data_IF_545913417661
#
_entry.id   IF_545913417661
#
_cell.length_a   1.000
_cell.length_b   1.000
_cell.length_c   1.000
_cell.angle_alpha   90.00
_cell.angle_beta   90.00
_cell.angle_gamma   90.00
#
_symmetry.space_group_name_H-M   'P 1'
#
loop_
_entity.id
_entity.type
_entity.pdbx_description
1 polymer ?
#
# COMPACT_ATOMS: atom_id res chain seq x y z
N UNK A 1 -23.67 71.97 38.27
CA UNK A 1 -24.65 70.72 37.91
C UNK A 1 -23.84 70.20 36.44
N UNK A 2 -23.36 68.64 36.48
CA UNK A 2 -22.44 68.46 35.43
C UNK A 2 -23.64 66.84 34.95
N UNK A 3 -23.42 67.08 33.84
CA UNK A 3 -24.77 65.81 33.09
C UNK A 3 -23.42 64.73 33.31
N UNK A 4 -23.65 63.62 33.62
CA UNK A 4 -22.79 62.23 33.02
C UNK A 4 -23.79 62.18 31.89
N UNK A 5 -23.16 61.53 30.61
CA UNK A 5 -23.84 61.16 29.80
C UNK A 5 -22.77 59.28 29.69
N UNK A 6 -23.86 58.53 29.74
CA UNK A 6 -23.40 57.62 29.77
C UNK A 6 -23.86 56.91 28.26
N UNK A 7 -22.52 56.88 27.60
CA UNK A 7 -22.40 56.17 26.39
C UNK A 7 -22.84 54.41 26.53
N UNK A 8 -24.06 54.23 26.39
CA UNK A 8 -23.93 52.53 26.06
C UNK A 8 -23.24 51.72 24.74
N UNK A 9 -22.64 50.94 24.93
CA UNK A 9 -21.96 50.21 24.03
C UNK A 9 -22.57 48.73 23.69
N UNK A 10 -23.61 49.36 22.42
CA UNK A 10 -23.72 48.29 21.89
C UNK A 10 -22.87 47.12 21.31
N UNK A 11 -22.65 46.35 21.57
CA UNK A 11 -22.21 44.83 21.55
C UNK A 11 -22.91 44.42 20.69
N UNK A 12 -22.31 44.24 19.11
CA UNK A 12 -23.47 43.37 18.23
C UNK A 12 -22.97 41.89 18.44
N UNK A 13 -23.99 40.98 19.06
CA UNK A 13 -24.55 39.70 19.32
C UNK A 13 -24.04 39.26 17.72
N UNK A 14 -22.80 38.56 17.68
CA UNK A 14 -22.26 37.83 16.52
C UNK A 14 -23.09 36.49 17.14
N UNK A 15 -24.55 36.36 16.64
CA UNK A 15 -24.82 34.91 16.24
C UNK A 15 -23.91 33.94 15.67
N UNK A 16 -23.01 33.02 15.80
CA UNK A 16 -22.65 31.89 15.61
C UNK A 16 -23.67 31.22 15.25
N UNK A 17 -23.60 30.96 13.24
CA UNK A 17 -24.36 29.92 13.40
C UNK A 17 -23.36 28.84 14.13
N UNK A 18 -23.53 27.71 14.44
CA UNK A 18 -22.80 26.44 14.82
C UNK A 18 -23.58 26.04 13.42
N UNK A 19 -22.57 25.57 12.16
CA UNK A 19 -23.12 24.64 11.39
C UNK A 19 -23.10 23.34 11.69
N UNK A 20 -24.16 22.77 11.98
CA UNK A 20 -24.37 21.89 12.66
C UNK A 20 -24.00 20.46 11.64
N UNK A 21 -23.16 19.39 12.10
CA UNK A 21 -22.30 18.34 11.47
C UNK A 21 -23.35 17.76 10.90
N UNK A 22 -23.61 16.75 9.70
CA UNK A 22 -24.31 16.21 9.00
C UNK A 22 -24.06 14.73 8.87
N UNK A 23 -24.77 13.66 9.60
CA UNK A 23 -24.23 12.55 9.29
C UNK A 23 -25.26 12.01 8.10
N UNK A 24 -24.73 11.93 7.15
CA UNK A 24 -25.54 10.76 6.06
C UNK A 24 -25.95 9.55 6.33
N UNK A 25 -24.96 8.47 6.76
CA UNK A 25 -25.16 7.41 6.61
C UNK A 25 -24.59 6.76 8.23
N UNK A 26 -25.05 5.88 8.60
CA UNK A 26 -24.51 5.34 10.53
C UNK A 26 -24.81 4.15 10.64
N UNK A 27 -24.25 2.75 10.74
CA UNK A 27 -24.23 1.72 11.00
C UNK A 27 -23.88 1.07 11.98
N UNK A 28 -24.28 0.35 13.08
CA UNK A 28 -23.54 0.01 13.67
C UNK A 28 -23.71 -1.72 14.14
N UNK A 29 -24.64 -2.15 13.59
CA UNK A 29 -25.20 -3.88 13.34
C UNK A 29 -25.18 -4.19 14.94
N UNK A 30 -26.55 -3.43 16.23
CA UNK A 30 -26.28 -3.60 16.88
C UNK A 30 -27.25 -5.14 17.45
N UNK A 31 -28.33 -5.33 16.42
CA UNK A 31 -28.96 -6.01 16.45
C UNK A 31 -29.45 -6.58 14.96
N UNK A 32 -30.52 -8.11 15.12
CA UNK A 32 -30.51 -8.25 13.29
C UNK A 32 -31.81 -7.43 13.03
N UNK A 33 -32.59 -6.10 13.11
CA UNK A 33 -33.22 -5.97 13.03
C UNK A 33 -32.24 -4.48 11.95
N UNK A 34 -30.63 -4.19 12.27
CA UNK A 34 -29.53 -3.69 11.42
C UNK A 34 -29.53 -3.62 9.92
N UNK A 35 -29.68 -5.55 9.80
CA UNK A 35 -29.66 -6.45 8.64
C UNK A 35 -30.86 -5.93 7.86
N UNK A 36 -31.81 -5.54 7.97
CA UNK A 36 -33.09 -5.13 7.21
C UNK A 36 -33.29 -4.00 6.10
N UNK A 37 -32.01 -3.15 6.13
CA UNK A 37 -31.74 -1.81 5.20
C UNK A 37 -30.88 -2.09 4.38
N UNK A 38 -29.87 -3.46 4.77
CA UNK A 38 -29.13 -3.83 3.67
C UNK A 38 -29.70 -5.03 2.36
N UNK A 39 -28.88 -5.15 1.49
CA UNK A 39 -29.19 -5.89 0.64
C UNK A 39 -28.41 -6.74 -0.44
N UNK A 40 -28.45 -8.02 -0.13
CA UNK A 40 -27.38 -9.05 -0.68
C UNK A 40 -27.87 -8.96 -2.08
N UNK A 41 -27.19 -8.71 -3.22
CA UNK A 41 -26.92 -9.33 -4.47
C UNK A 41 -26.92 -10.67 -4.41
N UNK A 42 -27.87 -10.28 -5.71
CA UNK A 42 -28.09 -11.70 -6.44
C UNK A 42 -28.06 -12.07 -8.18
N UNK A 43 -27.15 -10.89 -8.56
CA UNK A 43 -26.09 -11.06 -9.99
C UNK A 43 -25.14 -12.39 -9.91
N UNK A 44 -24.95 -13.01 -8.89
CA UNK A 44 -24.11 -14.40 -9.13
C UNK A 44 -24.50 -15.22 -7.80
N UNK A 45 -23.96 -15.97 -7.24
CA UNK A 45 -23.63 -17.14 -6.25
C UNK A 45 -22.82 -16.01 -5.26
N UNK A 46 -23.46 -15.34 -4.45
CA UNK A 46 -22.23 -14.59 -3.49
C UNK A 46 -22.33 -15.03 -2.01
N UNK A 47 -21.23 -15.12 -1.03
CA UNK A 47 -21.27 -15.34 0.22
C UNK A 47 -22.43 -14.78 0.90
N UNK A 48 -23.01 -15.13 2.03
CA UNK A 48 -23.97 -14.43 2.86
C UNK A 48 -22.90 -13.94 4.20
N UNK A 49 -23.22 -12.97 4.21
CA UNK A 49 -22.95 -11.97 5.46
C UNK A 49 -23.81 -12.76 6.36
N UNK A 50 -22.94 -12.78 7.89
CA UNK A 50 -24.00 -13.14 9.07
C UNK A 50 -23.22 -11.68 10.69
N UNK A 51 -24.52 -12.11 11.24
CA UNK A 51 -24.21 -10.81 12.68
C UNK A 51 -23.74 -11.60 13.31
N UNK A 52 -22.22 -11.25 13.69
CA UNK A 52 -21.24 -11.95 15.02
C UNK A 52 -20.52 -10.72 15.43
N UNK A 53 -20.00 -10.97 16.65
CA UNK A 53 -19.49 -10.58 17.42
C UNK A 53 -18.34 -10.86 18.24
N UNK A 54 -17.42 -11.77 17.29
CA UNK A 54 -16.39 -12.28 16.97
C UNK A 54 -16.00 -13.07 18.35
N UNK A 55 -14.89 -14.10 18.58
CA UNK A 55 -14.33 -14.96 19.39
C UNK A 55 -13.88 -14.27 20.72
N UNK A 56 -12.79 -12.68 19.96
CA UNK A 56 -12.46 -11.97 20.94
C UNK A 56 -12.77 -10.42 20.85
N UNK A 57 -13.37 -10.19 22.10
CA UNK A 57 -14.81 -9.06 21.50
C UNK A 57 -14.87 -8.28 23.17
N UNK A 58 -14.30 -7.06 23.27
CA UNK A 58 -15.00 -6.27 24.15
C UNK A 58 -16.16 -6.05 24.59
N UNK A 59 -16.96 -6.03 24.26
CA UNK A 59 -18.04 -5.86 24.30
C UNK A 59 -19.22 -6.59 23.45
N UNK A 60 -20.10 -7.32 24.16
CA UNK A 60 -21.17 -8.48 23.53
C UNK A 60 -22.15 -7.70 22.95
N UNK A 61 -23.05 -6.53 22.34
CA UNK A 61 -23.40 -5.41 22.23
C UNK A 61 -22.74 -4.89 20.85
N UNK A 62 -22.26 -4.16 21.78
CA UNK A 62 -21.11 -3.19 20.58
C UNK A 62 -19.95 -3.15 19.79
N UNK A 63 -19.27 -4.60 19.92
CA UNK A 63 -18.60 -5.25 19.81
C UNK A 63 -18.93 -6.29 17.90
N UNK A 64 -20.26 -6.30 17.95
CA UNK A 64 -21.22 -7.06 16.81
C UNK A 64 -20.34 -6.49 15.95
N UNK A 65 -20.76 -7.37 14.50
CA UNK A 65 -20.42 -6.64 13.64
C UNK A 65 -21.26 -7.89 12.03
N UNK A 66 -21.45 -7.04 10.86
CA UNK A 66 -21.36 -7.90 9.66
C UNK A 66 -20.30 -8.82 9.40
N UNK A 67 -20.36 -10.55 9.43
CA UNK A 67 -19.19 -11.35 8.99
C UNK A 67 -19.04 -11.72 7.75
N UNK A 68 -17.94 -11.70 7.15
CA UNK A 68 -18.57 -12.78 6.02
C UNK A 68 -18.07 -14.60 6.54
N UNK A 69 -18.93 -15.47 5.89
CA UNK A 69 -19.08 -16.58 6.78
C UNK A 69 -18.99 -18.03 5.65
N UNK A 70 -18.80 -17.35 4.45
CA UNK A 70 -18.17 -18.81 3.55
C UNK A 70 -16.88 -18.49 2.95
N UNK A 71 -15.66 -19.70 3.34
CA UNK A 71 -14.52 -19.66 2.65
C UNK A 71 -14.51 -19.75 1.06
N UNK A 72 -14.04 -18.75 0.66
CA UNK A 72 -13.27 -19.22 -1.42
C UNK A 72 -14.55 -18.39 -2.24
N UNK A 73 -14.83 -16.98 -1.58
CA UNK A 73 -16.40 -16.89 -1.93
C UNK A 73 -16.29 -15.54 -2.20
N UNK A 74 -16.67 -14.77 -2.99
CA UNK A 74 -17.34 -13.36 -3.53
C UNK A 74 -18.18 -12.87 -2.80
N UNK A 75 -18.45 -11.70 -1.94
CA UNK A 75 -19.09 -10.63 -1.52
C UNK A 75 -19.83 -9.69 -2.02
N UNK A 76 -21.04 -9.52 -2.06
CA UNK A 76 -21.89 -8.16 -2.62
C UNK A 76 -23.47 -7.97 -1.69
N UNK A 77 -22.78 -6.64 -0.85
CA UNK A 77 -23.71 -6.72 0.33
C UNK A 77 -23.78 -5.17 0.07
N UNK A 78 -25.29 -3.91 -0.15
CA UNK A 78 -25.55 -2.81 0.05
C UNK A 78 -26.43 -2.37 0.65
N UNK A 79 -26.41 -0.91 1.49
CA UNK A 79 -27.57 -0.45 1.61
C UNK A 79 -27.83 1.28 0.95
N UNK A 80 -28.77 1.18 1.07
CA UNK A 80 -29.15 2.59 0.95
C UNK A 80 -28.88 3.98 1.79
N UNK A 81 -28.17 5.19 1.32
CA UNK A 81 -27.93 6.51 2.13
C UNK A 81 -29.87 6.98 2.48
N UNK A 82 -30.00 7.11 3.46
CA UNK A 82 -31.58 7.66 3.63
C UNK A 82 -31.89 8.59 2.94
N UNK A 83 -30.71 9.51 2.58
CA UNK A 83 -31.02 11.09 1.79
C UNK A 83 -29.55 11.11 0.62
N UNK A 84 -29.70 10.50 -0.46
CA UNK A 84 -28.34 11.08 -1.57
C UNK A 84 -28.24 11.92 -1.39
N UNK A 85 -26.61 12.51 -0.96
CA UNK A 85 -25.73 13.82 -1.13
C UNK A 85 -24.77 13.84 -1.91
N UNK A 86 -24.06 15.22 -1.95
CA UNK A 86 -23.06 15.28 -2.99
C UNK A 86 -22.09 16.09 -1.44
N UNK A 87 -21.01 16.12 -1.39
CA UNK A 87 -19.91 16.80 -0.96
C UNK A 87 -19.83 18.06 -1.33
N UNK A 88 -20.44 18.82 -1.92
CA UNK A 88 -20.04 20.13 -2.88
C UNK A 88 -19.80 21.65 -1.65
N UNK A 89 -18.91 21.92 -1.35
CA UNK A 89 -17.86 23.21 -0.46
C UNK A 89 -18.07 22.27 0.67
N UNK A 90 -18.09 21.08 1.01
CA UNK A 90 -18.42 20.62 2.47
C UNK A 90 -16.32 18.73 2.47
N UNK A 91 -16.15 18.72 3.30
CA UNK A 91 -16.00 17.43 3.41
C UNK A 91 -16.44 16.56 3.56
N UNK A 92 -15.91 15.60 2.71
CA UNK A 92 -16.42 13.66 2.87
C UNK A 92 -15.40 13.18 4.20
N UNK A 93 -16.14 12.89 4.99
CA UNK A 93 -15.20 12.08 6.02
C UNK A 93 -16.08 10.72 6.10
N UNK A 94 -15.35 9.86 5.82
CA UNK A 94 -15.66 7.98 5.76
C UNK A 94 -15.21 7.54 7.19
N UNK A 95 -15.47 6.79 7.71
CA UNK A 95 -15.10 6.00 9.10
C UNK A 95 -15.57 4.71 9.11
N UNK A 96 -15.05 3.56 9.36
CA UNK A 96 -15.66 2.71 9.37
C UNK A 96 -14.57 1.32 10.56
N UNK A 97 -14.53 0.17 11.15
CA UNK A 97 -13.88 -0.81 12.06
C UNK A 97 -14.45 -1.80 10.83
N UNK A 98 -12.82 -2.61 10.74
CA UNK A 98 -12.64 -4.20 10.46
C UNK A 98 -11.75 -4.87 11.61
N UNK A 99 -11.98 -5.90 11.17
CA UNK A 99 -11.77 -7.02 12.10
C UNK A 99 -11.62 -8.77 11.50
N UNK A 100 -9.76 -8.67 11.28
CA UNK A 100 -9.73 -10.06 10.55
C UNK A 100 -9.38 -10.94 11.06
N UNK A 101 -10.80 -12.17 12.08
CA UNK A 101 -10.56 -12.74 12.87
C UNK A 101 -10.17 -14.44 12.61
N UNK A 102 -9.77 -14.28 11.04
CA UNK A 102 -9.36 -15.81 10.36
C UNK A 102 -7.93 -15.62 10.13
N UNK A 103 -7.09 -14.32 10.46
CA UNK A 103 -6.07 -14.10 10.37
C UNK A 103 -5.34 -14.19 8.81
N UNK A 104 -6.23 -13.23 7.99
CA UNK A 104 -6.64 -13.07 6.79
C UNK A 104 -5.50 -13.41 5.84
N UNK A 105 -5.45 -14.37 5.03
CA UNK A 105 -4.02 -14.36 3.99
C UNK A 105 -3.88 -14.05 2.45
N UNK A 106 -5.80 -13.62 2.19
CA UNK A 106 -6.27 -13.07 0.82
C UNK A 106 -7.85 -12.75 1.07
N UNK A 107 -7.86 -11.25 0.92
CA UNK A 107 -9.09 -10.84 0.53
C UNK A 107 -8.86 -9.33 1.28
N UNK A 108 -10.01 -8.89 0.67
CA UNK A 108 -10.57 -7.33 1.06
C UNK A 108 -11.52 -7.22 2.78
N UNK A 109 -11.34 -5.68 2.57
CA UNK A 109 -11.89 -5.55 3.94
C UNK A 109 -12.11 -3.96 3.86
N UNK A 110 -12.59 -3.73 2.62
CA UNK A 110 -13.11 -2.43 2.35
C UNK A 110 -14.25 -1.88 1.55
N UNK A 111 -14.66 -0.55 1.71
CA UNK A 111 -16.22 -0.30 1.65
C UNK A 111 -15.92 0.31 0.46
N UNK A 112 -17.79 0.74 -0.34
CA UNK A 112 -17.28 1.24 -1.90
C UNK A 112 -18.74 2.48 -1.43
N UNK A 113 -18.24 3.70 -2.09
CA UNK A 113 -19.48 4.50 -1.64
C UNK A 113 -20.29 4.63 -3.39
N UNK A 114 -21.44 4.39 -3.73
CA UNK A 114 -21.77 3.99 -4.70
C UNK A 114 -23.14 4.87 -5.20
N UNK A 115 -23.04 5.20 -6.50
CA UNK A 115 -24.13 6.56 -6.96
C UNK A 115 -25.66 5.60 -6.72
N UNK A 116 -26.59 5.96 -7.42
CA UNK A 116 -28.16 5.28 -6.98
C UNK A 116 -27.97 3.95 -7.82
N UNK A 117 -28.31 2.56 -7.22
CA UNK A 117 -28.37 1.23 -7.60
C UNK A 117 -29.24 0.30 -7.19
N UNK A 118 -29.59 -0.96 -7.87
CA UNK A 118 -30.69 -1.71 -7.71
C UNK A 118 -29.30 -2.58 -6.64
N UNK A 119 -29.93 -2.86 -5.11
CA UNK A 119 -28.82 -3.44 -4.82
C UNK A 119 -28.42 -5.20 -4.48
N UNK A 120 -29.72 -5.45 -5.49
CA UNK A 120 -29.89 -6.82 -6.17
C UNK A 120 -28.74 -7.19 -7.36
N UNK A 121 -28.62 -6.37 -7.98
CA UNK A 121 -27.55 -6.08 -9.28
C UNK A 121 -26.24 -5.71 -8.80
N UNK A 122 -26.03 -5.61 -7.81
CA UNK A 122 -24.69 -5.07 -6.90
C UNK A 122 -23.80 -6.13 -7.87
N UNK A 123 -22.66 -5.33 -7.97
CA UNK A 123 -21.61 -6.40 -8.37
C UNK A 123 -19.66 -5.41 -8.46
N UNK A 124 -18.74 -6.59 -8.58
CA UNK A 124 -17.50 -5.83 -8.78
C UNK A 124 -17.21 -5.02 -10.37
N UNK A 125 -18.41 -5.19 -11.28
CA UNK A 125 -18.40 -4.00 -12.26
C UNK A 125 -19.36 -2.80 -12.19
N UNK A 126 -20.06 -2.83 -10.68
CA UNK A 126 -21.08 -1.56 -10.31
C UNK A 126 -20.29 -0.12 -10.54
N UNK A 127 -20.79 0.56 -11.02
CA UNK A 127 -19.62 1.96 -10.83
C UNK A 127 -19.62 2.52 -9.17
N UNK A 128 -18.69 3.00 -8.56
CA UNK A 128 -18.58 3.76 -7.48
C UNK A 128 -17.61 4.94 -7.50
N UNK A 129 -17.96 5.53 -6.77
CA UNK A 129 -16.92 6.43 -6.35
C UNK A 129 -15.90 6.56 -6.04
N UNK A 130 -15.51 6.17 -4.98
CA UNK A 130 -14.64 6.01 -3.71
C UNK A 130 -14.89 4.44 -3.51
N UNK A 131 -13.94 3.78 -3.14
CA UNK A 131 -13.38 2.10 -2.63
C UNK A 131 -12.64 2.76 -1.68
N UNK A 132 -12.40 2.40 -0.10
CA UNK A 132 -11.09 2.42 0.94
C UNK A 132 -11.42 1.43 1.66
N UNK A 133 -10.06 0.89 2.34
CA UNK A 133 -9.84 0.07 3.47
C UNK A 133 -9.09 -0.97 3.18
N UNK A 134 -8.82 -1.48 4.04
CA UNK A 134 -7.81 -2.30 4.10
C UNK A 134 -7.61 -3.50 2.79
N UNK A 135 -6.75 -4.04 2.52
CA UNK A 135 -6.46 -4.92 1.14
C UNK A 135 -5.54 -6.00 1.34
N UNK A 136 -5.18 -7.07 1.86
CA UNK A 136 -4.57 -8.00 2.49
C UNK A 136 -4.29 -9.10 1.00
N UNK A 137 -3.39 -9.40 0.62
CA UNK A 137 -3.17 -10.56 -0.47
C UNK A 137 -1.69 -11.11 -0.37
N UNK A 138 -1.08 -12.28 0.36
CA UNK A 138 0.24 -12.66 0.31
C UNK A 138 1.14 -11.18 0.80
N UNK A 139 1.72 -10.67 0.30
CA UNK A 139 2.73 -10.32 0.83
C UNK A 139 2.53 -8.45 1.18
N UNK A 140 1.30 -8.39 -0.09
CA UNK A 140 0.19 -6.64 -0.10
C UNK A 140 -0.58 -6.87 1.24
N UNK A 141 -0.37 -5.94 1.93
CA UNK A 141 -1.02 -5.72 2.85
C UNK A 141 -0.82 -3.76 2.84
N UNK A 142 -1.99 -3.27 2.55
CA UNK A 142 -2.28 -2.35 2.48
C UNK A 142 -3.39 -1.55 2.24
N UNK A 143 -3.55 0.35 2.54
CA UNK A 143 -4.46 0.39 2.62
C UNK A 143 -4.90 1.14 1.17
N UNK A 144 -6.18 0.30 0.38
CA UNK A 144 -6.46 0.69 -0.43
C UNK A 144 -7.14 2.01 -0.65
N UNK A 145 -7.55 2.92 -1.69
CA UNK A 145 -7.60 3.92 -1.77
C UNK A 145 -7.79 4.35 -3.55
N UNK A 146 -9.21 4.26 -3.71
CA UNK A 146 -9.15 4.32 -5.61
C UNK A 146 -10.72 5.55 -5.45
N UNK A 147 -10.61 6.37 -6.41
CA UNK A 147 -11.75 6.79 -6.81
C UNK A 147 -11.63 7.31 -8.21
N UNK A 148 -12.97 7.18 -8.74
CA UNK A 148 -13.72 7.02 -9.90
C UNK A 148 -13.85 8.39 -10.61
N UNK A 149 -13.31 8.62 -11.31
CA UNK A 149 -13.49 10.08 -11.77
C UNK A 149 -13.07 9.72 -13.98
N UNK A 150 -14.30 10.41 -13.91
CA UNK A 150 -14.02 10.45 -16.23
C UNK A 150 -14.49 9.20 -16.59
N UNK A 151 -15.04 8.37 -15.90
CA UNK A 151 -14.97 7.00 -16.36
C UNK A 151 -14.02 5.76 -16.44
N UNK A 152 -12.85 5.87 -14.96
CA UNK A 152 -11.90 5.48 -14.57
C UNK A 152 -11.65 5.17 -13.28
N UNK A 153 -11.30 3.56 -13.17
CA UNK A 153 -10.81 4.02 -11.48
C UNK A 153 -9.65 4.24 -11.61
N UNK A 154 -9.15 5.51 -10.30
CA UNK A 154 -7.51 5.90 -10.15
C UNK A 154 -7.18 4.97 -8.84
N UNK A 155 -6.09 4.45 -9.33
CA UNK A 155 -5.57 3.55 -8.38
C UNK A 155 -4.58 4.76 -7.30
N UNK A 156 -4.19 4.93 -6.41
CA UNK A 156 -3.61 5.63 -5.51
C UNK A 156 -1.49 5.17 -5.75
N UNK A 157 -0.94 6.17 -6.23
CA UNK A 157 -0.20 6.03 -6.08
C UNK A 157 0.80 5.94 -4.72
N UNK A 158 0.23 5.79 -3.92
CA UNK A 158 0.53 5.59 -2.06
C UNK A 158 -0.09 3.98 -1.61
N UNK A 159 1.14 3.27 -1.07
CA UNK A 159 0.31 2.12 -0.65
C UNK A 159 0.77 1.84 1.51
N UNK A 160 0.37 2.52 1.69
CA UNK A 160 -0.05 2.88 3.47
C UNK A 160 -0.02 1.57 4.19
N UNK A 161 0.98 0.83 4.36
CA UNK A 161 0.34 -0.51 5.21
C UNK A 161 -0.74 -0.39 6.10
N UNK A 162 -1.61 -1.64 5.53
CA UNK A 162 -3.00 -1.88 6.94
C UNK A 162 -2.37 -2.54 7.81
N UNK A 163 -3.42 -2.71 8.92
CA UNK A 163 -3.57 -3.62 9.80
C UNK A 163 -3.73 -5.17 9.60
N UNK A 164 -2.56 -6.14 9.88
CA UNK A 164 -3.31 -7.58 9.50
C UNK A 164 -2.76 -8.33 10.83
N UNK A 165 -3.30 -7.95 12.49
CA UNK A 165 -3.45 -8.94 13.18
C UNK A 165 -5.29 -9.50 13.11
N UNK A 166 -5.70 -9.52 14.34
CA UNK A 166 -7.03 -10.28 14.73
C UNK A 166 -7.82 -9.15 15.62
N UNK A 167 -6.75 -8.13 15.46
CA UNK A 167 -7.98 -7.50 16.44
C UNK A 167 -8.59 -6.63 15.68
N UNK A 168 -9.73 -5.66 16.31
CA UNK A 168 -10.56 -4.57 15.77
C UNK A 168 -9.92 -3.13 15.19
N UNK A 169 -9.48 -2.82 14.08
CA UNK A 169 -9.33 -1.64 13.89
C UNK A 169 -10.05 -0.55 13.05
N UNK A 170 -10.01 0.40 13.37
CA UNK A 170 -10.80 1.94 12.65
C UNK A 170 -9.64 2.29 11.33
N UNK A 171 -10.71 2.66 10.27
CA UNK A 171 -10.11 3.40 8.88
C UNK A 171 -10.86 4.55 8.90
N UNK A 172 -10.29 5.62 8.37
CA UNK A 172 -10.80 6.63 8.54
C UNK A 172 -9.86 8.08 6.97
N UNK A 173 -10.93 7.84 6.28
CA UNK A 173 -10.78 8.52 5.33
C UNK A 173 -11.40 10.04 5.41
N UNK A 174 -10.29 11.23 5.01
CA UNK A 174 -11.21 12.90 4.83
C UNK A 174 -10.62 12.81 3.50
N UNK A 175 -11.85 13.81 2.98
CA UNK A 175 -11.47 14.28 1.53
C UNK A 175 -12.19 15.56 1.68
N UNK A 176 -11.41 16.83 1.46
CA UNK A 176 -11.73 17.99 1.55
C UNK A 176 -11.69 19.36 0.61
N UNK A 177 -12.34 20.02 0.44
CA UNK A 177 -12.85 21.11 -0.95
C UNK A 177 -11.68 21.31 -1.65
N UNK A 178 -10.44 21.38 -0.76
CA UNK A 178 -9.20 22.19 -0.98
C UNK A 178 -8.40 21.18 -2.29
N UNK A 179 -8.59 19.70 -3.00
CA UNK A 179 -8.20 19.04 -2.97
C UNK A 179 -7.18 18.08 -2.02
N UNK A 180 -7.38 18.18 -0.90
CA UNK A 180 -6.62 17.46 -0.18
C UNK A 180 -7.47 16.28 0.34
N UNK A 181 -6.58 15.22 0.94
CA UNK A 181 -6.88 13.86 1.31
C UNK A 181 -6.23 13.67 2.81
N UNK A 182 -6.54 13.05 3.81
CA UNK A 182 -6.11 12.55 5.53
C UNK A 182 -6.51 11.14 5.17
N UNK A 183 -5.56 10.21 5.39
CA UNK A 183 -6.08 8.91 5.90
C UNK A 183 -5.59 8.06 7.61
N UNK A 184 -6.17 8.00 8.16
CA UNK A 184 -6.05 7.54 9.24
C UNK A 184 -6.25 5.62 9.69
N UNK A 185 -5.69 5.34 10.52
CA UNK A 185 -5.71 3.94 10.77
C UNK A 185 -5.40 4.10 12.36
N UNK A 186 -6.28 3.42 13.35
CA UNK A 186 -6.81 3.98 14.73
C UNK A 186 -6.50 4.92 15.37
N UNK A 187 -6.92 6.30 14.35
CA UNK A 187 -7.21 7.77 14.83
C UNK A 187 -5.61 8.10 14.83
N UNK A 188 -4.83 7.89 13.76
CA UNK A 188 -3.73 7.69 13.98
C UNK A 188 -3.42 8.63 12.44
N UNK A 189 -2.63 9.64 11.80
CA UNK A 189 -2.65 10.00 10.46
C UNK A 189 -1.41 9.08 9.73
N UNK A 190 -1.99 8.15 8.69
CA UNK A 190 -0.90 7.57 8.18
C UNK A 190 -0.43 8.32 6.83
N UNK A 191 -1.11 8.83 6.10
CA UNK A 191 -0.61 9.44 4.85
C UNK A 191 -2.00 10.61 4.65
N UNK A 192 -0.94 11.87 4.13
CA UNK A 192 -1.97 12.58 3.43
C UNK A 192 -1.38 13.20 2.50
N UNK A 193 -2.66 14.14 1.44
CA UNK A 193 -1.96 15.15 0.22
C UNK A 193 -2.60 15.68 -0.87
N UNK A 194 -2.47 15.76 -1.84
CA UNK A 194 -2.98 16.53 -2.52
C UNK A 194 -3.45 15.24 -3.85
N UNK A 195 -4.86 15.29 -4.29
CA UNK A 195 -4.87 14.72 -5.19
C UNK A 195 -4.92 14.42 -6.53
N UNK A 196 -4.65 15.57 -6.91
CA UNK A 196 -3.65 15.86 -8.28
C UNK A 196 -2.54 15.31 -7.88
N UNK A 197 -1.67 14.98 -7.12
CA UNK A 197 -0.68 15.05 -7.30
C UNK A 197 -0.15 13.27 -6.52
N UNK A 198 -1.42 13.12 -5.93
CA UNK A 198 -1.01 11.45 -5.66
C UNK A 198 -2.12 10.47 -6.15
N UNK A 199 -2.68 10.64 -7.59
CA UNK A 199 -3.34 10.10 -8.38
C UNK A 199 -3.31 10.56 -9.87
N UNK A 200 -3.74 10.14 -10.73
CA UNK A 200 -3.51 10.15 -12.50
C UNK A 200 -4.61 11.10 -12.54
N UNK A 201 -5.68 11.90 -11.81
CA UNK A 201 -6.75 12.57 -12.38
C UNK A 201 -6.70 13.32 -13.49
N UNK A 202 -5.24 13.72 -13.37
CA UNK A 202 -5.13 15.12 -14.64
C UNK A 202 -4.18 14.46 -15.42
N UNK A 203 -3.66 15.14 -17.12
CA UNK A 203 -2.76 14.95 -17.71
C UNK A 203 -1.34 15.67 -16.64
N UNK A 204 -0.02 15.16 -17.29
CA UNK A 204 0.89 15.71 -16.26
C UNK A 204 1.33 17.16 -16.66
N UNK A 205 1.42 18.07 -16.34
CA UNK A 205 1.67 19.34 -15.83
C UNK A 205 2.98 19.78 -17.14
N UNK A 206 3.53 18.83 -17.31
CA UNK A 206 4.42 18.60 -18.16
C UNK A 206 4.59 17.74 -19.43
N UNK A 207 5.15 18.00 -20.53
CA UNK A 207 5.55 16.98 -21.09
C UNK A 207 6.80 17.33 -21.95
N UNK A 208 7.18 16.23 -22.69
CA UNK A 208 8.44 16.35 -23.72
C UNK A 208 8.23 16.55 -24.51
N UNK A 209 8.48 17.71 -24.77
CA UNK A 209 8.88 18.47 -26.41
C UNK A 209 8.42 17.40 -27.30
N UNK A 210 7.47 17.10 -28.45
CA UNK A 210 7.91 16.21 -29.80
C UNK A 210 8.68 17.15 -30.41
N UNK A 211 8.78 18.15 -30.50
CA UNK A 211 9.72 18.83 -31.38
C UNK A 211 10.66 19.06 -31.43
N UNK A 212 11.67 18.68 -30.10
CA UNK A 212 12.72 18.45 -29.82
C UNK A 212 14.10 16.96 -29.84
N UNK A 213 14.33 17.56 -31.44
CA UNK A 213 15.21 16.78 -31.76
C UNK A 213 16.54 16.48 -31.28
N UNK A 214 16.98 15.03 -30.67
CA UNK A 214 18.74 14.60 -30.63
C UNK A 214 19.68 15.37 -31.48
N UNK A 215 20.62 15.92 -31.04
CA UNK A 215 21.50 16.39 -31.92
C UNK A 215 22.36 15.57 -32.48
N UNK A 216 22.23 16.17 -33.22
CA UNK A 216 23.47 14.59 -34.26
C UNK A 216 24.80 14.59 -34.14
N UNK A 217 25.28 15.93 -33.00
CA UNK A 217 26.79 15.76 -32.36
C UNK A 217 26.68 15.31 -31.39
N UNK A 218 25.41 14.98 -30.54
CA UNK A 218 24.99 14.92 -29.06
C UNK A 218 25.86 13.63 -29.05
N UNK A 219 27.16 13.31 -27.82
CA UNK A 219 28.18 12.23 -27.59
C UNK A 219 27.32 11.65 -26.44
N UNK A 220 26.95 10.22 -26.97
CA UNK A 220 26.39 9.30 -25.99
C UNK A 220 27.16 8.54 -25.02
N UNK A 221 29.05 8.73 -25.22
CA UNK A 221 29.57 8.00 -24.64
C UNK A 221 30.29 8.28 -23.00
N UNK A 222 29.72 8.04 -22.09
CA UNK A 222 30.53 8.71 -20.76
C UNK A 222 31.93 8.37 -20.84
N UNK A 223 32.35 7.34 -21.10
CA UNK A 223 34.25 6.83 -20.93
C UNK A 223 34.30 6.52 -22.43
N UNK A 224 35.39 6.92 -22.96
CA UNK A 224 36.03 7.04 -23.91
C UNK A 224 37.30 6.25 -23.66
N UNK A 225 38.37 5.72 -24.36
CA UNK A 225 39.71 5.33 -24.67
C UNK A 225 40.78 6.47 -24.30
N UNK A 226 41.63 6.50 -23.09
CA UNK A 226 42.47 7.87 -23.16
C UNK A 226 43.25 8.26 -24.93
N UNK A 227 43.23 9.02 -25.51
CA UNK A 227 43.77 9.23 -27.11
C UNK A 227 45.19 9.82 -26.15
N UNK A 228 45.47 9.99 -25.16
CA UNK A 228 47.13 10.20 -24.69
C UNK A 228 47.78 9.03 -24.33
N UNK A 229 47.10 7.36 -24.22
CA UNK A 229 47.29 6.35 -23.43
C UNK A 229 48.24 5.69 -24.85
N UNK A 230 49.03 5.52 -24.61
CA UNK A 230 50.37 5.17 -25.57
C UNK A 230 51.12 3.48 -25.11
N UNK A 231 51.05 2.48 -25.88
CA UNK A 231 51.38 1.16 -25.21
C UNK A 231 52.74 1.79 -25.38
N UNK A 232 53.42 1.11 -23.88
CA UNK A 232 54.92 0.82 -24.13
C UNK A 232 55.68 0.11 -25.13
N UNK A 233 56.82 0.28 -25.17
CA UNK A 233 57.61 -0.14 -26.30
C UNK A 233 57.60 -1.51 -25.94
N UNK A 234 58.06 -2.03 -24.59
CA UNK A 234 58.15 -3.17 -24.23
C UNK A 234 57.10 -4.33 -23.33
N UNK A 235 55.55 -4.16 -23.98
CA UNK A 235 54.71 -4.27 -23.83
C UNK A 235 54.46 -6.05 -23.81
N UNK A 236 54.68 -6.20 -25.15
CA UNK A 236 54.66 -7.26 -25.87
C UNK A 236 56.14 -8.08 -25.82
N UNK A 237 57.08 -7.62 -25.02
CA UNK A 237 58.61 -8.21 -24.97
C UNK A 237 58.44 -9.74 -24.52
N UNK A 238 57.46 -9.56 -23.29
CA UNK A 238 57.18 -10.94 -22.60
C UNK A 238 56.51 -12.30 -23.62
N UNK A 239 56.09 -13.30 -23.94
CA UNK A 239 55.50 -14.39 -24.18
C UNK A 239 54.70 -14.82 -23.36
N UNK A 240 53.41 -15.23 -23.59
CA UNK A 240 52.48 -15.53 -22.76
C UNK A 240 53.21 -16.83 -22.24
N UNK A 241 53.21 -17.62 -22.49
CA UNK A 241 53.91 -19.26 -22.22
C UNK A 241 55.61 -18.79 -22.37
N UNK A 242 55.99 -19.21 -21.79
CA UNK A 242 58.07 -19.59 -20.84
C UNK A 242 57.92 -21.60 -20.70
N UNK A 243 58.64 -22.03 -21.27
CA UNK A 243 59.48 -23.32 -20.60
C UNK A 243 59.64 -22.87 -19.23
N UNK A 244 59.18 -24.23 -18.21
CA UNK A 244 59.31 -24.14 -16.93
C UNK A 244 60.38 -24.03 -16.63
N UNK A 245 61.30 -23.28 -15.79
CA UNK A 245 62.22 -23.24 -15.11
C UNK A 245 62.35 -24.24 -14.39
N UNK A 246 61.56 -24.76 -13.58
CA UNK A 246 61.89 -25.45 -12.66
C UNK A 246 61.78 -27.43 -13.28
N UNK A 247 61.35 -26.97 -14.39
CA UNK A 247 61.30 -28.98 -15.60
C UNK A 247 62.97 -29.00 -15.63
N UNK A 248 63.18 -29.96 -15.36
CA UNK A 248 64.48 -31.14 -15.37
C UNK A 248 63.73 -32.70 -16.31
N UNK A 249 64.82 -33.12 -17.02
CA UNK A 249 64.22 -34.21 -18.18
C UNK A 249 64.18 -35.11 -16.73
N UNK A 250 63.07 -36.09 -16.83
CA UNK A 250 63.04 -37.34 -16.07
C UNK A 250 64.21 -38.47 -16.29
N UNK A 251 64.72 -39.02 -15.33
CA UNK A 251 65.74 -39.86 -15.75
C UNK A 251 65.53 -41.09 -16.57
N UNK A 252 64.36 -41.32 -16.76
CA UNK A 252 64.14 -42.58 -17.69
C UNK A 252 63.81 -41.93 -18.89
N UNK A 253 64.12 -40.72 -19.71
CA UNK A 253 64.00 -40.32 -20.75
C UNK A 253 64.63 -40.82 -21.81
N UNK A 254 63.94 -41.78 -22.63
CA UNK A 254 64.93 -42.33 -23.68
C UNK A 254 65.12 -41.22 -24.73
N UNK A 255 65.54 -40.35 -25.48
CA UNK A 255 65.54 -39.96 -26.81
C UNK A 255 65.67 -40.74 -27.92
N UNK A 256 66.10 -42.18 -28.08
CA UNK A 256 65.51 -42.80 -29.01
C UNK A 256 64.00 -43.09 -29.42
N UNK A 257 63.40 -43.04 -28.27
CA UNK A 257 61.89 -43.84 -27.73
C UNK A 257 61.06 -42.59 -27.61
N UNK A 258 61.61 -41.65 -26.94
CA UNK A 258 60.56 -40.16 -26.34
C UNK A 258 60.96 -39.41 -27.83
N UNK A 259 62.23 -39.12 -27.98
CA UNK A 259 62.41 -37.58 -28.98
C UNK A 259 62.92 -36.89 -28.05
N UNK A 260 63.35 -35.79 -28.62
CA UNK A 260 63.86 -34.65 -27.88
C UNK A 260 63.45 -34.04 -26.74
N UNK A 261 63.51 -34.66 -25.04
CA UNK A 261 63.03 -33.54 -24.27
C UNK A 261 63.18 -32.13 -24.67
N UNK A 262 61.64 -31.55 -24.61
CA UNK A 262 61.40 -30.06 -24.47
C UNK A 262 60.74 -29.40 -23.02
N UNK A 263 61.13 -28.63 -22.67
CA UNK A 263 60.70 -28.90 -20.82
C UNK A 263 59.05 -27.88 -21.07
N UNK A 264 58.20 -28.43 -20.36
CA UNK A 264 56.58 -27.91 -20.39
C UNK A 264 56.58 -26.62 -20.34
N UNK A 265 55.68 -26.19 -21.46
CA UNK A 265 55.55 -24.58 -21.30
C UNK A 265 54.43 -23.92 -20.06
N UNK A 266 54.82 -23.45 -19.54
CA UNK A 266 54.02 -22.72 -18.00
C UNK A 266 53.78 -21.13 -18.63
N UNK A 267 52.68 -21.14 -18.10
CA UNK A 267 51.85 -19.44 -17.92
C UNK A 267 53.23 -18.72 -17.66
N UNK A 268 53.26 -17.29 -18.17
CA UNK A 268 54.32 -16.46 -17.74
C UNK A 268 53.94 -15.75 -16.81
N UNK A 269 54.71 -15.23 -15.53
CA UNK A 269 53.91 -14.46 -14.70
C UNK A 269 54.23 -12.84 -15.16
N UNK A 270 55.14 -12.85 -15.84
CA UNK A 270 55.36 -11.25 -16.53
C UNK A 270 54.54 -10.95 -17.86
N UNK A 271 53.85 -12.06 -18.58
CA UNK A 271 52.93 -11.56 -19.33
C UNK A 271 51.87 -10.71 -18.64
N UNK A 272 51.74 -9.22 -19.60
CA UNK A 272 50.85 -8.27 -19.01
C UNK A 272 49.62 -8.39 -19.95
N UNK A 273 49.45 -9.45 -20.52
CA UNK A 273 48.03 -9.72 -21.91
C UNK A 273 47.64 -8.80 -22.95
N UNK A 274 47.17 -8.57 -23.37
CA UNK A 274 46.46 -7.49 -24.31
C UNK A 274 46.50 -6.52 -24.15
N UNK A 275 47.24 -5.24 -24.56
CA UNK A 275 47.59 -3.89 -24.18
C UNK A 275 46.15 -3.26 -24.55
N UNK A 276 45.54 -2.44 -23.85
CA UNK A 276 44.15 -1.93 -23.63
C UNK A 276 44.64 -0.08 -23.26
N UNK A 277 44.12 0.88 -24.42
CA UNK A 277 44.24 2.19 -23.44
C UNK A 277 43.24 2.45 -22.19
N UNK A 278 43.93 2.88 -21.69
CA UNK A 278 43.57 3.27 -20.18
C UNK A 278 41.83 4.12 -20.82
N UNK A 279 41.17 3.57 -19.93
CA UNK A 279 39.79 4.75 -20.22
C UNK A 279 39.36 5.92 -18.97
N UNK A 280 39.31 6.85 -19.75
CA UNK A 280 39.04 7.90 -18.86
C UNK A 280 37.21 8.63 -18.95
N UNK A 281 37.23 9.20 -18.54
CA UNK A 281 35.28 10.28 -18.85
C UNK A 281 35.67 11.22 -19.96
N UNK A 282 34.71 10.90 -21.03
CA UNK A 282 34.78 11.42 -22.00
C UNK A 282 34.60 12.88 -21.89
N UNK A 283 35.49 13.95 -21.84
CA UNK A 283 35.57 15.69 -21.95
C UNK A 283 34.14 16.09 -22.83
N UNK A 284 33.62 15.46 -24.03
CA UNK A 284 32.20 15.94 -24.60
C UNK A 284 30.89 15.53 -24.11
N UNK A 285 31.01 14.42 -23.29
CA UNK A 285 29.70 13.83 -22.52
C UNK A 285 29.21 15.32 -21.92
N UNK A 286 28.26 15.36 -22.04
CA UNK A 286 26.91 15.81 -21.41
C UNK A 286 25.77 15.73 -21.06
N UNK A 287 25.90 14.02 -20.22
CA UNK A 287 24.92 13.28 -20.15
C UNK A 287 24.09 12.43 -20.82
N UNK A 288 22.85 11.93 -20.72
CA UNK A 288 22.16 11.37 -21.53
C UNK A 288 21.33 12.41 -22.06
N UNK A 289 20.89 12.48 -23.24
CA UNK A 289 20.12 13.47 -23.64
C UNK A 289 18.44 12.91 -23.58
N UNK A 290 17.98 14.19 -23.24
CA UNK A 290 16.70 14.22 -23.03
C UNK A 290 16.06 15.37 -23.70
N UNK A 291 15.09 14.49 -24.17
CA UNK A 291 13.75 16.32 -24.83
C UNK A 291 13.55 17.21 -23.64
N UNK A 292 13.71 18.85 -23.89
CA UNK A 292 13.13 19.38 -23.15
C UNK A 292 11.77 19.95 -22.49
N UNK A 293 11.54 20.11 -21.14
CA UNK A 293 10.05 19.86 -21.13
C UNK A 293 9.17 21.21 -20.93
N UNK A 294 8.25 20.58 -21.94
CA UNK A 294 7.45 22.00 -22.41
C UNK A 294 5.94 22.12 -21.34
N UNK A 295 5.09 22.85 -21.26
CA UNK A 295 4.11 23.23 -20.82
C UNK A 295 2.83 21.66 -21.74
N UNK A 296 2.26 21.28 -20.96
CA UNK A 296 1.49 20.31 -22.01
C UNK A 296 0.48 21.25 -22.41
N UNK A 297 -0.14 21.11 -23.32
CA UNK A 297 -1.38 21.77 -23.81
C UNK A 297 -2.74 21.25 -23.51
N UNK A 298 -2.68 19.80 -23.15
CA UNK A 298 -3.73 18.92 -22.48
C UNK A 298 -4.12 19.16 -21.05
N UNK A 299 -3.37 19.71 -20.22
CA UNK A 299 -3.23 19.84 -18.77
C UNK A 299 -4.49 21.00 -18.73
N UNK A 300 -5.11 20.95 -17.74
CA UNK A 300 -6.73 21.76 -17.13
C UNK A 300 -6.57 21.31 -16.41
N UNK A 301 -6.23 22.45 -15.02
CA UNK A 301 -7.08 22.32 -13.97
C UNK A 301 -8.22 22.27 -13.58
N UNK A 302 -8.74 21.02 -12.44
CA UNK A 302 -10.05 21.15 -11.64
C UNK A 302 -9.69 21.01 -10.36
N UNK A 303 -10.39 22.05 -10.25
CA UNK A 303 -10.37 22.56 -8.57
C UNK A 303 -11.35 21.65 -7.76
N UNK A 304 -12.30 20.68 -8.33
CA UNK A 304 -13.39 20.04 -7.71
C UNK A 304 -13.05 18.78 -7.97
N UNK A 305 -11.33 17.99 -7.73
CA UNK A 305 -11.13 16.77 -8.21
C UNK A 305 -11.96 15.83 -6.67
N UNK A 306 -12.12 16.24 -5.33
CA UNK A 306 -12.77 16.39 -4.30
C UNK A 306 -14.26 16.02 -4.57
N UNK A 307 -14.64 16.09 -5.71
CA UNK A 307 -16.75 16.36 -5.58
C UNK A 307 -17.24 14.75 -6.43
N UNK A 308 -17.94 14.00 -5.30
CA UNK A 308 -19.14 13.13 -6.20
C UNK A 308 -19.51 13.52 -7.30
N UNK A 309 -19.04 13.11 -7.91
CA UNK A 309 -19.79 13.68 -9.76
C UNK A 309 -21.03 13.22 -9.80
N UNK A 310 -21.41 12.29 -8.86
CA UNK A 310 -22.79 11.45 -8.90
C UNK A 310 -23.16 11.85 -7.45
N UNK A 311 -24.48 12.11 -6.83
CA UNK A 311 -24.92 12.16 -5.20
C UNK A 311 -24.36 10.16 -5.15
N UNK A 312 -23.80 10.16 -3.99
CA UNK A 312 -23.38 9.03 -2.68
C UNK A 312 -24.88 8.65 -2.65
N UNK A 313 -25.30 7.27 -3.08
CA UNK A 313 -26.96 7.05 -2.54
C UNK A 313 -26.92 5.65 -2.25
N UNK A 314 -25.70 4.95 -1.97
CA UNK A 314 -25.25 3.62 -1.09
C UNK A 314 -24.43 3.50 -1.01
N UNK A 315 -23.96 2.50 -0.02
CA UNK A 315 -22.73 2.02 0.91
C UNK A 315 -23.01 0.33 0.11
N UNK A 316 -21.38 0.02 0.11
CA UNK A 316 -21.58 -1.32 0.01
C UNK A 316 -20.23 -2.51 0.04
N UNK A 317 -19.95 -3.65 0.33
CA UNK A 317 -19.19 -4.28 0.16
C UNK A 317 -19.57 -5.24 -1.33
N UNK A 318 -18.19 -5.10 -1.65
CA UNK A 318 -18.00 -5.80 -2.75
C UNK A 318 -16.79 -6.67 -2.82
N UNK A 319 -16.39 -7.96 -2.38
CA UNK A 319 -15.06 -8.13 -1.72
C UNK A 319 -15.01 -9.50 -2.34
N UNK A 320 -13.57 -10.58 -2.54
CA UNK A 320 -13.36 -11.60 -2.53
C UNK A 320 -12.20 -11.54 -1.18
N UNK A 321 -12.74 -12.93 -0.64
CA UNK A 321 -12.15 -13.52 0.20
C UNK A 321 -11.48 -14.79 0.49
N UNK A 322 -10.41 -15.51 0.37
CA UNK A 322 -9.79 -16.92 0.44
C UNK A 322 -10.31 -17.50 1.84
N UNK A 323 -10.14 -17.21 3.13
CA UNK A 323 -10.67 -17.77 4.46
C UNK A 323 -11.90 -16.24 4.60
N UNK A 324 -12.94 -17.13 5.48
CA UNK A 324 -14.33 -16.17 5.89
C UNK A 324 -13.85 -15.64 6.87
N UNK A 325 -14.13 -14.69 7.91
CA UNK A 325 -14.30 -14.02 9.24
C UNK A 325 -13.70 -12.98 9.62
N UNK A 326 -13.65 -11.73 7.99
CA UNK A 326 -14.00 -10.61 8.44
C UNK A 326 -14.77 -9.81 8.94
N UNK A 327 -15.04 -9.07 10.10
CA UNK A 327 -15.93 -8.41 10.53
C UNK A 327 -15.96 -6.66 10.30
N UNK A 328 -17.25 -6.40 9.44
CA UNK A 328 -17.37 -4.82 9.65
C UNK A 328 -18.20 -4.59 10.31
N UNK A 329 -17.90 -2.90 10.86
CA UNK A 329 -18.95 -2.45 12.16
C UNK A 329 -18.43 -1.20 12.26
N UNK A 330 -19.28 -0.25 12.58
CA UNK A 330 -19.23 1.00 13.17
C UNK A 330 -19.19 1.74 11.75
N UNK A 331 -19.84 1.78 10.76
CA UNK A 331 -19.79 2.69 9.59
C UNK A 331 -20.08 3.95 10.00
N UNK A 332 -19.55 5.25 9.48
CA UNK A 332 -19.72 6.39 9.21
C UNK A 332 -19.32 7.00 8.38
N UNK A 333 -20.56 8.03 8.12
CA UNK A 333 -20.77 9.22 6.81
C UNK A 333 -20.51 10.07 7.08
N UNK A 334 -19.97 11.69 7.63
CA UNK A 334 -20.10 12.40 7.86
C UNK A 334 -19.57 13.98 6.70
N UNK A 335 -19.72 15.41 7.03
CA UNK A 335 -19.27 16.28 6.88
C UNK A 335 -18.53 16.93 8.21
N UNK A 336 -18.19 16.44 9.28
CA UNK A 336 -17.56 16.55 10.35
C UNK A 336 -16.70 15.52 10.74
N UNK A 337 -15.13 16.07 10.31
CA UNK A 337 -14.37 14.70 10.73
C UNK A 337 -14.83 14.71 13.12
N UNK A 338 -14.83 15.64 13.40
CA UNK A 338 -15.33 15.58 14.92
C UNK A 338 -16.03 14.73 15.37
N UNK A 339 -17.04 15.01 14.42
CA UNK A 339 -18.27 13.53 14.43
C UNK A 339 -17.70 12.47 14.46
N UNK A 340 -17.26 12.13 13.14
CA UNK A 340 -16.64 10.67 12.72
C UNK A 340 -15.79 10.06 13.93
N UNK A 341 -14.94 11.24 14.62
CA UNK A 341 -13.48 10.87 15.57
C UNK A 341 -14.09 10.20 17.21
N UNK A 342 -15.62 11.18 17.32
CA UNK A 342 -15.92 11.19 18.59
C UNK A 342 -16.71 9.60 18.89
N UNK A 343 -17.47 9.27 17.39
CA UNK A 343 -17.74 8.18 17.50
C UNK A 343 -16.88 7.03 16.96
N UNK A 344 -16.14 6.85 16.27
CA UNK A 344 -15.12 5.42 16.26
C UNK A 344 -14.68 5.75 17.70
N UNK A 345 -14.23 6.57 18.37
CA UNK A 345 -13.45 6.54 19.66
C UNK A 345 -14.17 5.67 20.83
N UNK A 346 -15.82 6.43 20.70
CA UNK A 346 -16.50 5.49 21.87
C UNK A 346 -16.61 4.92 21.75
N UNK A 347 -16.33 4.04 20.01
CA UNK A 347 -16.45 2.16 19.64
C UNK A 347 -15.14 1.41 19.89
N UNK A 348 -13.89 2.36 19.97
CA UNK A 348 -12.73 1.48 20.09
C UNK A 348 -12.27 1.38 21.04
N UNK A 349 -12.54 2.65 22.33
CA UNK A 349 -11.96 2.83 23.77
C UNK A 349 -13.12 1.47 24.50
N UNK A 350 -11.87 0.89 25.21
CA UNK A 350 -12.84 -0.32 25.68
C UNK A 350 -12.87 -1.95 25.10
N UNK A 351 -13.32 -1.52 23.51
CA UNK A 351 -13.29 -2.52 22.87
C UNK A 351 -11.90 -3.13 22.65
N UNK A 352 -10.77 -2.58 21.91
CA UNK A 352 -9.17 -2.56 21.74
C UNK A 352 -9.00 -3.25 22.97
N UNK A 353 -8.69 -2.56 24.05
CA UNK A 353 -8.28 -3.06 25.25
C UNK A 353 -8.72 -4.67 25.69
N UNK A 354 -9.70 -4.55 25.71
CA UNK A 354 -10.54 -5.98 26.14
C UNK A 354 -10.13 -6.83 24.95
N UNK A 355 -10.11 -6.54 23.97
CA UNK A 355 -9.62 -7.88 22.84
C UNK A 355 -8.03 -8.21 23.02
N UNK A 356 -7.28 -7.10 23.13
CA UNK A 356 -5.92 -7.21 23.33
C UNK A 356 -6.11 -8.22 24.62
N UNK A 357 -6.22 -7.84 26.01
CA UNK A 357 -6.25 -8.50 27.22
C UNK A 357 -7.18 -9.85 27.13
N UNK A 358 -7.99 -10.63 26.30
CA UNK A 358 -8.34 -11.58 25.74
C UNK A 358 -7.24 -12.54 24.60
N UNK A 359 -6.57 -11.92 23.87
CA UNK A 359 -5.52 -12.52 23.48
C UNK A 359 -4.18 -12.93 23.97
N UNK A 360 -3.80 -11.93 25.51
CA UNK A 360 -3.23 -12.46 25.93
C UNK A 360 -3.33 -13.54 26.97
N UNK A 361 -4.76 -13.54 27.75
CA UNK A 361 -4.92 -14.89 28.33
C UNK A 361 -5.23 -15.88 27.22
N UNK A 362 -5.63 -16.03 26.32
CA UNK A 362 -5.43 -17.32 25.41
C UNK A 362 -4.23 -17.76 25.00
N UNK A 363 -3.15 -17.08 24.64
CA UNK A 363 -1.72 -17.20 24.65
C UNK A 363 -1.19 -17.78 25.72
N UNK A 364 -1.72 -17.16 26.89
CA UNK A 364 -0.79 -17.97 28.28
C UNK A 364 -1.06 -19.21 28.21
N UNK A 365 -2.91 -19.79 27.79
CA UNK A 365 -3.68 -21.06 28.41
C UNK A 365 -2.93 -21.78 27.24
N UNK A 366 -2.68 -21.23 26.43
CA UNK A 366 -2.09 -22.11 25.21
C UNK A 366 -0.18 -22.50 25.23
N UNK A 367 0.22 -21.67 26.28
CA UNK A 367 1.80 -22.09 26.20
C UNK A 367 1.42 -22.80 27.61
N UNK A 368 0.61 -23.07 28.88
CA UNK A 368 0.33 -23.81 29.88
C UNK A 368 0.22 -25.55 29.54
N UNK A 369 -0.78 -25.15 28.28
CA UNK A 369 -1.11 -26.57 27.73
C UNK A 369 -0.70 -27.37 26.98
N UNK A 370 0.53 -26.69 25.96
CA UNK A 370 2.38 -27.17 25.48
C UNK A 370 2.41 -27.92 26.40
N UNK A 371 3.05 -29.35 25.69
CA UNK A 371 3.56 -30.62 26.61
C UNK A 371 4.80 -30.09 26.24
N UNK A 372 5.00 -30.47 27.87
CA UNK A 372 6.98 -30.30 28.15
C UNK A 372 7.63 -31.16 26.83
N UNK A 373 8.10 -31.03 26.23
CA UNK A 373 9.34 -31.80 25.44
C UNK A 373 10.44 -31.73 26.38
N UNK A 374 10.42 -33.45 27.11
CA UNK A 374 11.37 -34.13 27.75
C UNK A 374 12.46 -34.04 26.57
N UNK A 375 13.19 -33.04 26.72
CA UNK A 375 14.65 -33.41 26.08
C UNK A 375 15.33 -34.40 27.06
N UNK A 376 15.00 -35.68 27.18
CA UNK A 376 16.05 -37.08 27.82
C UNK A 376 17.30 -36.66 27.27
N UNK A 377 18.41 -36.36 27.79
CA UNK A 377 19.94 -35.78 27.54
C UNK A 377 20.26 -37.59 27.75
N UNK A 378 20.33 -37.84 26.23
CA UNK A 378 21.35 -38.99 25.69
C UNK A 378 22.77 -38.60 25.68
N UNK A 379 22.91 -38.43 26.84
CA UNK A 379 24.60 -38.01 27.15
C UNK A 379 25.00 -39.06 28.41
N UNK A 380 24.95 -40.36 28.22
CA UNK A 380 26.19 -41.25 29.31
C UNK A 380 25.77 -42.30 28.60
N UNK A 381 26.55 -43.23 27.76
CA UNK A 381 27.02 -44.44 27.75
C UNK A 381 27.79 -44.77 26.26
N UNK A 382 29.11 -44.15 26.14
CA UNK A 382 30.29 -44.48 25.58
C UNK A 382 31.44 -44.30 25.92
N UNK A 383 31.45 -44.98 27.29
CA UNK A 383 32.93 -45.32 27.82
C UNK A 383 32.89 -46.66 29.11
N UNK A 384 32.70 -47.57 28.48
CA UNK A 384 33.56 -49.05 29.15
C UNK A 384 33.43 -49.97 27.84
N UNK A 385 34.55 -50.57 27.07
CA UNK A 385 35.10 -51.76 26.85
C UNK A 385 36.17 -50.97 25.77
N UNK A 386 37.51 -51.43 26.64
CA UNK A 386 39.13 -51.74 26.16
C UNK A 386 39.80 -50.84 26.25
#
# INVERSE_FOLDING_TARGET
IASFLLRMWTFPLLCAVALRATTHFKEEFLDESSLDRWTQSEAKEYGAFELRKGTKHGDTVIGKGIATSQDAHFYAYSSQVPTPFTNSNEKLVVGFTVKHEQDIDCGGGYIKLLPELDGKKFDGDSEYWIMFGPDICGSTRKIHLIFHYNGKNLLWNKEPRCADDTLTHSYKLVVSPNNTYEVYLDNEKVESGNLEDDWDFLPPKQIEDPDDVKPTDWVDEEIIDDPASVKPADWDDEPEKIPDPKATQPAHWDEEEDGTWEKPMISNPKFKGEWKPKRITNPAYKGKWAPRKIANPNYAPDDQLYLARKPVAAVGFDLWQVKSGTIFDNIIISDSVEEVDAFLEARLLGVAQKERDMLVEQTQSENQDAPEDKYEDEEAKEETEL
#
